data_IF_889971559360
#
_entry.id   IF_889971559360
#
_cell.length_a   1.000
_cell.length_b   1.000
_cell.length_c   1.000
_cell.angle_alpha   90.00
_cell.angle_beta   90.00
_cell.angle_gamma   90.00
#
_symmetry.space_group_name_H-M   'P 1'
#
loop_
_entity.id
_entity.type
_entity.pdbx_description
1 polymer ?
#
# COMPACT_ATOMS: atom_id res chain seq x y z
N UNK A 1 8.57 21.89 -12.07
CA UNK A 1 8.93 20.16 -12.19
C UNK A 1 8.69 19.60 -11.33
N UNK A 2 8.29 18.52 -11.71
CA UNK A 2 7.75 17.06 -10.91
C UNK A 2 9.31 16.15 -10.65
N UNK A 3 9.24 15.80 -9.24
CA UNK A 3 10.55 15.64 -8.75
C UNK A 3 10.16 13.82 -8.89
N UNK A 4 11.34 13.21 -9.16
CA UNK A 4 11.24 11.65 -9.23
C UNK A 4 11.19 11.34 -7.70
N UNK A 5 10.13 10.97 -6.99
CA UNK A 5 9.89 10.09 -5.79
C UNK A 5 9.11 11.45 -4.96
N UNK A 6 7.79 12.10 -6.02
CA UNK A 6 6.89 12.54 -5.56
C UNK A 6 5.62 11.54 -5.04
N UNK A 7 4.86 11.54 -4.43
CA UNK A 7 3.94 10.69 -4.27
C UNK A 7 2.83 11.37 -5.06
N UNK A 8 1.69 10.63 -5.56
CA UNK A 8 0.37 11.15 -6.46
C UNK A 8 -0.70 10.93 -5.64
N UNK A 9 -1.34 12.08 -4.81
CA UNK A 9 -2.54 11.66 -4.41
C UNK A 9 -3.85 10.86 -4.88
N UNK A 10 -3.98 10.21 -4.67
CA UNK A 10 -5.13 9.40 -5.45
C UNK A 10 -6.13 9.22 -4.72
N UNK A 11 -7.74 9.10 -5.16
CA UNK A 11 -8.99 8.31 -4.52
C UNK A 11 -8.98 6.86 -4.15
N UNK A 12 -9.72 6.41 -3.40
CA UNK A 12 -9.97 5.25 -3.10
C UNK A 12 -10.37 4.58 -4.67
N UNK A 13 -11.73 5.32 -5.43
CA UNK A 13 -11.88 4.79 -6.66
C UNK A 13 -11.24 5.00 -7.83
N UNK A 14 -10.02 5.43 -7.61
CA UNK A 14 -8.77 5.64 -8.39
C UNK A 14 -8.45 4.46 -8.64
N UNK A 15 -7.82 4.06 -7.69
CA UNK A 15 -7.26 2.80 -7.00
C UNK A 15 -8.02 1.39 -7.01
N UNK A 16 -9.10 1.42 -6.55
CA UNK A 16 -10.22 -0.05 -6.72
C UNK A 16 -11.36 0.61 -6.80
N UNK A 17 -11.56 0.57 -8.10
CA UNK A 17 -12.90 1.00 -8.92
C UNK A 17 -13.90 0.18 -8.63
N UNK A 18 -14.07 -0.98 -7.84
CA UNK A 18 -15.28 -2.11 -7.75
C UNK A 18 -15.45 -2.02 -6.24
N UNK A 19 -14.07 -2.77 -5.25
CA UNK A 19 -13.83 -2.63 -4.02
C UNK A 19 -12.61 -3.30 -3.64
N UNK A 20 -12.47 -3.22 -1.89
CA UNK A 20 -11.31 -3.63 -1.52
C UNK A 20 -11.92 -4.06 -0.29
N UNK A 21 -11.17 -5.93 -0.30
CA UNK A 21 -11.48 -6.43 1.15
C UNK A 21 -10.36 -7.03 1.66
N UNK A 22 -10.05 -6.51 2.94
CA UNK A 22 -9.02 -7.06 3.52
C UNK A 22 -8.58 -8.39 3.71
N UNK A 23 -7.35 -9.05 3.49
CA UNK A 23 -6.93 -10.05 3.76
C UNK A 23 -6.11 -10.27 4.70
N UNK A 24 -4.47 -10.01 5.14
CA UNK A 24 -3.45 -9.59 6.18
C UNK A 24 -3.46 -8.27 6.37
N UNK A 25 -2.62 -8.44 7.12
CA UNK A 25 -1.67 -7.14 7.51
C UNK A 25 -0.23 -7.76 8.23
N UNK A 26 1.39 -7.77 7.91
CA UNK A 26 1.67 -8.03 8.36
C UNK A 26 3.33 -6.72 8.70
N UNK A 27 4.12 -6.76 9.36
CA UNK A 27 5.34 -6.01 9.37
C UNK A 27 6.04 -5.71 8.36
N UNK A 28 6.64 -4.15 7.74
CA UNK A 28 7.02 -4.49 6.40
C UNK A 28 8.65 -4.39 6.92
N UNK A 29 9.01 -5.47 6.74
CA UNK A 29 10.57 -5.80 7.50
C UNK A 29 11.68 -5.42 6.08
N UNK A 30 12.57 -4.82 6.34
CA UNK A 30 13.93 -4.54 5.23
C UNK A 30 14.54 -6.03 5.37
N UNK A 31 14.66 -6.35 4.28
CA UNK A 31 15.35 -8.02 3.98
C UNK A 31 16.96 -7.66 4.45
N UNK A 32 17.25 -6.47 4.50
CA UNK A 32 18.94 -6.29 4.98
C UNK A 32 19.15 -5.85 6.25
N UNK A 33 18.16 -5.54 7.06
CA UNK A 33 17.78 -5.98 8.71
C UNK A 33 17.98 -7.21 8.94
N UNK A 34 17.01 -8.40 8.25
CA UNK A 34 16.80 -9.81 8.44
C UNK A 34 17.98 -10.17 8.29
N UNK A 35 18.66 -10.00 7.10
CA UNK A 35 19.92 -10.67 7.01
C UNK A 35 21.36 -10.07 8.03
N UNK A 36 21.11 -9.50 8.27
CA UNK A 36 22.03 -8.46 9.69
C UNK A 36 21.73 -9.33 10.70
N UNK A 37 20.81 -9.75 10.88
CA UNK A 37 20.05 -10.24 12.42
C UNK A 37 19.68 -9.13 13.30
N UNK A 38 19.71 -7.38 12.84
CA UNK A 38 18.90 -6.75 13.62
C UNK A 38 17.64 -7.25 14.50
N UNK A 39 17.88 -6.49 16.11
CA UNK A 39 16.55 -6.94 16.90
C UNK A 39 15.37 -6.60 16.30
N UNK A 40 15.43 -4.89 15.38
CA UNK A 40 14.56 -4.79 15.05
C UNK A 40 14.21 -4.30 13.54
N UNK A 41 13.67 -5.62 12.55
CA UNK A 41 13.97 -5.32 11.39
C UNK A 41 12.99 -4.46 10.45
N UNK A 42 12.28 -4.30 11.33
CA UNK A 42 10.72 -3.79 10.71
C UNK A 42 11.42 -1.93 10.05
N UNK A 43 11.15 -1.62 8.87
CA UNK A 43 11.13 -0.50 8.13
C UNK A 43 10.14 1.11 8.62
N UNK A 44 10.70 2.03 8.56
CA UNK A 44 10.03 2.90 9.47
C UNK A 44 9.45 4.09 8.40
N UNK A 45 8.93 4.91 8.31
CA UNK A 45 8.60 5.86 7.54
C UNK A 45 9.54 7.00 8.02
N UNK A 46 10.43 7.32 6.52
CA UNK A 46 11.16 8.24 7.00
C UNK A 46 11.26 9.87 7.50
N UNK A 47 9.98 10.27 7.13
CA UNK A 47 8.58 11.71 7.89
C UNK A 47 8.67 11.04 9.10
N UNK A 48 7.64 10.41 9.26
CA UNK A 48 6.97 10.17 10.95
C UNK A 48 7.77 9.30 11.28
N UNK A 49 9.35 8.62 11.49
CA UNK A 49 9.70 7.70 12.23
C UNK A 49 8.77 6.33 12.73
N UNK A 50 7.01 6.49 12.31
CA UNK A 50 6.32 5.76 12.30
C UNK A 50 6.94 3.96 11.81
N UNK A 51 6.43 3.05 12.24
CA UNK A 51 6.90 1.79 11.68
C UNK A 51 5.78 1.51 10.34
N UNK A 52 6.89 0.92 9.73
CA UNK A 52 5.74 0.77 8.52
C UNK A 52 5.00 -0.60 8.11
N UNK A 53 3.68 -0.93 8.09
CA UNK A 53 3.05 -2.40 7.73
C UNK A 53 2.77 -2.07 6.47
N UNK A 54 2.57 -3.64 5.98
CA UNK A 54 2.00 -3.97 4.55
C UNK A 54 0.42 -4.74 4.72
N UNK A 55 -0.52 -3.65 4.62
CA UNK A 55 -1.48 -4.48 4.12
C UNK A 55 -1.87 -5.08 2.86
N UNK A 56 -2.34 -6.51 2.58
CA UNK A 56 -2.91 -7.11 1.77
C UNK A 56 -4.68 -7.22 1.60
N UNK A 57 -4.77 -6.60 0.31
CA UNK A 57 -6.11 -6.76 0.38
C UNK A 57 -6.40 -7.36 -1.14
N UNK A 58 -7.75 -7.72 -1.48
CA UNK A 58 -8.19 -8.33 -2.45
C UNK A 58 -9.16 -6.92 -3.39
N UNK A 59 -8.34 -7.13 -4.42
CA UNK A 59 -9.07 -5.76 -5.77
C UNK A 59 -10.68 -6.28 -5.72
N UNK A 60 -11.44 -6.03 -5.65
CA UNK A 60 -12.76 -6.83 -6.29
C UNK A 60 -13.07 -6.78 -7.58
N UNK A 61 -12.14 -6.14 -8.78
CA UNK A 61 -12.53 -5.79 -10.43
C UNK A 61 -12.32 -7.36 -10.59
N UNK A 62 -13.50 -7.82 -11.06
CA UNK A 62 -12.78 -8.96 -11.69
C UNK A 62 -11.88 -9.41 -13.17
N UNK A 63 -11.46 -8.20 -13.74
CA UNK A 63 -11.14 -7.61 -14.87
C UNK A 63 -9.42 -7.63 -14.43
N UNK A 64 -9.24 -7.30 -12.84
CA UNK A 64 -7.72 -6.92 -12.16
C UNK A 64 -6.03 -8.15 -12.36
N UNK A 65 -5.49 -7.38 -12.87
CA UNK A 65 -4.52 -8.29 -13.21
C UNK A 65 -3.63 -8.64 -12.34
N UNK A 66 -4.00 -8.37 -11.44
CA UNK A 66 -3.56 -8.89 -9.53
C UNK A 66 -4.41 -8.97 -8.78
N UNK A 67 -4.95 -9.88 -8.48
CA UNK A 67 -6.21 -9.81 -7.35
C UNK A 67 -5.42 -9.48 -5.68
N UNK A 68 -4.27 -9.69 -5.86
CA UNK A 68 -3.84 -9.27 -4.40
C UNK A 68 -2.76 -7.85 -4.75
N UNK A 69 -3.40 -6.59 -3.80
CA UNK A 69 -2.68 -5.51 -3.63
C UNK A 69 -2.01 -5.16 -2.06
N UNK A 70 -1.09 -4.50 -2.36
CA UNK A 70 -0.54 -4.20 -1.69
C UNK A 70 -0.52 -2.65 -0.99
N UNK A 71 -0.67 -2.00 0.27
CA UNK A 71 -0.67 -1.31 0.87
C UNK A 71 -0.08 -0.76 2.01
N UNK A 72 0.93 0.05 1.55
CA UNK A 72 1.48 0.26 3.30
C UNK A 72 0.97 1.06 3.71
N UNK A 73 1.09 1.30 5.49
CA UNK A 73 0.49 2.65 6.30
C UNK A 73 1.76 2.42 7.92
N UNK A 74 2.35 3.74 7.47
CA UNK A 74 2.98 4.34 8.82
C UNK A 74 1.91 4.20 10.13
N UNK A 75 2.27 3.70 10.82
CA UNK A 75 1.43 3.16 11.89
C UNK A 75 2.42 3.00 13.46
N UNK A 76 1.98 3.43 14.57
CA UNK A 76 3.20 3.03 15.67
C UNK A 76 2.63 1.52 16.35
N UNK A 77 1.78 1.43 15.83
CA UNK A 77 0.95 -0.22 16.38
C UNK A 77 0.39 -0.67 14.95
N UNK A 78 0.00 -2.19 15.18
CA UNK A 78 -0.19 -2.56 13.46
C UNK A 78 -1.46 -2.50 13.26
N UNK A 79 -2.15 -1.70 12.22
CA UNK A 79 -3.55 -1.48 11.92
C UNK A 79 -4.44 -2.47 11.98
N UNK A 80 -5.57 -2.24 12.62
CA UNK A 80 -6.58 -3.18 13.05
C UNK A 80 -7.31 -3.39 12.19
N UNK A 81 -7.44 -4.53 11.44
CA UNK A 81 -8.85 -4.98 10.09
C UNK A 81 -10.41 -4.47 10.99
N UNK A 82 -11.20 -4.25 9.94
CA UNK A 82 -12.48 -4.23 10.72
C UNK A 82 -13.36 -5.61 10.77
N UNK A 83 -14.57 -5.37 11.46
CA UNK A 83 -14.95 -6.37 11.56
C UNK A 83 -15.60 -7.34 10.10
N UNK A 84 -15.58 -8.25 10.29
CA UNK A 84 -16.10 -9.14 9.05
C UNK A 84 -17.51 -8.47 8.73
N UNK A 85 -17.67 -8.21 7.09
CA UNK A 85 -19.00 -7.69 6.56
C UNK A 85 -20.29 -9.21 6.62
N UNK A 86 -21.11 -8.59 6.58
CA UNK A 86 -21.72 -9.92 6.53
C UNK A 86 -22.32 -10.57 4.68
N UNK A 87 -22.10 -11.57 4.47
CA UNK A 87 -22.27 -12.36 3.46
C UNK A 87 -20.69 -12.27 2.59
N UNK A 88 -19.76 -12.04 3.18
CA UNK A 88 -18.45 -11.73 2.96
C UNK A 88 -17.22 -12.51 3.72
N UNK A 89 -16.46 -13.14 2.98
CA UNK A 89 -15.62 -14.45 4.00
C UNK A 89 -14.66 -13.14 4.30
N UNK A 90 -14.51 -12.05 3.88
CA UNK A 90 -13.38 -10.71 4.32
C UNK A 90 -14.41 -9.39 4.63
N UNK A 91 -13.47 -8.47 5.14
CA UNK A 91 -13.99 -6.86 5.68
C UNK A 91 -14.04 -6.49 4.66
N UNK A 92 -15.03 -5.39 3.87
CA UNK A 92 -14.61 -4.78 2.82
C UNK A 92 -13.90 -3.33 3.58
N UNK A 93 -12.94 -2.52 2.96
CA UNK A 93 -12.29 -1.52 3.43
C UNK A 93 -11.98 -0.52 2.57
N UNK A 94 -11.62 0.73 3.20
CA UNK A 94 -11.25 1.54 2.16
C UNK A 94 -10.15 2.60 2.90
N UNK A 95 -9.21 2.63 2.26
CA UNK A 95 -7.78 3.40 2.70
C UNK A 95 -8.09 5.43 2.35
N UNK A 96 -7.56 5.74 3.23
CA UNK A 96 -7.56 7.15 3.49
C UNK A 96 -6.11 7.33 3.45
N UNK A 97 -6.18 8.52 2.52
CA UNK A 97 -5.16 9.40 2.57
C UNK A 97 -4.10 8.74 1.32
N UNK A 98 -4.72 7.81 0.32
CA UNK A 98 -3.43 7.20 -0.78
C UNK A 98 -2.68 7.99 -1.42
N UNK A 99 -2.00 7.48 -1.46
CA UNK A 99 -0.66 7.79 -1.99
C UNK A 99 -0.48 6.75 -3.65
N UNK A 100 0.15 7.06 -4.82
CA UNK A 100 1.17 6.29 -5.32
C UNK A 100 2.45 6.87 -6.11
N UNK A 101 3.28 6.02 -5.98
CA UNK A 101 4.52 6.36 -6.06
C UNK A 101 4.86 5.45 -7.39
N UNK A 102 5.21 5.71 -8.41
CA UNK A 102 5.27 5.07 -9.77
C UNK A 102 7.35 4.92 -9.88
N UNK A 103 6.96 3.15 -10.10
CA UNK A 103 8.53 2.69 -10.10
C UNK A 103 8.37 1.90 -10.97
N UNK A 104 9.62 1.55 -12.01
CA UNK A 104 10.11 0.44 -13.48
C UNK A 104 10.42 -0.92 -12.42
N UNK A 105 10.14 -2.07 -12.44
CA UNK A 105 10.11 -3.08 -12.38
C UNK A 105 11.01 -3.96 -13.37
N UNK A 106 12.09 -4.04 -12.90
CA UNK A 106 13.22 -4.21 -13.98
C UNK A 106 13.17 -6.24 -13.64
N UNK A 107 12.81 -6.30 -12.85
CA UNK A 107 12.97 -7.85 -12.68
C UNK A 107 12.57 -9.06 -13.48
N UNK A 108 11.43 -8.89 -14.14
CA UNK A 108 11.29 -9.35 -15.56
C UNK A 108 12.11 -9.38 -16.25
N UNK A 109 13.14 -8.55 -16.85
CA UNK A 109 14.02 -8.30 -17.55
C UNK A 109 15.27 -9.36 -17.56
N UNK A 110 15.21 -10.04 -16.33
CA UNK A 110 16.80 -10.71 -15.99
C UNK A 110 16.38 -12.48 -16.72
N UNK A 111 15.19 -12.76 -16.97
CA UNK A 111 15.42 -13.53 -17.39
C UNK A 111 15.34 -14.08 -19.48
N UNK A 112 15.26 -12.97 -20.09
CA UNK A 112 15.45 -12.84 -21.05
C UNK A 112 16.92 -12.95 -22.14
N UNK A 113 17.29 -13.93 -22.48
CA UNK A 113 18.85 -13.95 -22.83
C UNK A 113 18.93 -13.08 -24.24
N UNK A 114 20.01 -12.07 -23.70
CA UNK A 114 20.52 -11.67 -25.04
C UNK A 114 19.86 -10.81 -25.95
N UNK A 115 18.27 -10.35 -26.19
CA UNK A 115 18.36 -9.01 -26.47
C UNK A 115 17.54 -7.66 -25.58
N UNK A 116 18.55 -6.75 -25.51
CA UNK A 116 18.09 -5.49 -24.84
C UNK A 116 17.04 -5.01 -25.62
N UNK A 117 16.53 -4.89 -26.85
CA UNK A 117 15.99 -4.34 -27.40
C UNK A 117 14.73 -4.34 -26.75
N UNK A 118 14.37 -5.53 -26.28
CA UNK A 118 12.56 -5.62 -25.47
C UNK A 118 12.48 -5.75 -24.45
N UNK A 119 13.32 -5.10 -23.51
CA UNK A 119 12.71 -5.55 -22.30
C UNK A 119 12.07 -3.82 -21.83
N UNK A 120 11.07 -4.15 -21.49
CA UNK A 120 10.56 -2.88 -21.38
C UNK A 120 9.92 -3.09 -19.97
N UNK A 121 10.37 -2.39 -19.22
CA UNK A 121 9.80 -2.26 -17.97
C UNK A 121 8.83 -2.14 -17.90
N UNK A 122 8.02 -2.56 -16.75
CA UNK A 122 6.92 -2.47 -16.70
C UNK A 122 6.73 -1.59 -15.44
N UNK A 123 5.78 -0.38 -15.41
CA UNK A 123 5.91 0.48 -14.66
C UNK A 123 4.96 0.33 -13.54
N UNK A 124 5.04 -0.28 -11.91
CA UNK A 124 4.77 -0.57 -11.03
C UNK A 124 4.26 0.89 -10.08
N UNK A 125 3.20 0.24 -9.06
CA UNK A 125 2.72 1.64 -8.24
C UNK A 125 3.14 0.86 -6.69
N UNK A 126 3.88 1.50 -5.94
CA UNK A 126 4.26 1.59 -4.33
C UNK A 126 2.86 2.28 -3.86
N UNK A 127 1.76 1.72 -3.75
CA UNK A 127 0.86 2.73 -2.68
C UNK A 127 0.92 2.54 -1.27
N UNK A 128 0.86 3.92 -0.42
CA UNK A 128 0.38 4.16 0.47
C UNK A 128 -1.21 4.80 1.50
N UNK A 129 -1.07 4.34 2.25
CA UNK A 129 -2.04 5.07 2.95
C UNK A 129 -2.36 5.86 4.26
N UNK A 130 -2.74 6.79 4.51
CA UNK A 130 -2.82 7.32 6.48
C UNK A 130 -3.41 6.40 6.97
N UNK A 131 -4.32 5.39 6.87
CA UNK A 131 -5.25 5.18 7.23
C UNK A 131 -6.08 4.06 6.57
N UNK A 132 -6.55 2.73 7.31
CA UNK A 132 -7.71 1.87 7.11
C UNK A 132 -9.11 1.83 7.45
N UNK A 133 -10.11 2.05 6.90
CA UNK A 133 -11.52 1.42 7.75
C UNK A 133 -12.24 1.05 7.39
N UNK A 134 -13.51 0.87 7.97
CA UNK A 134 -14.84 -0.02 7.23
C UNK A 134 -14.99 0.49 6.13
N UNK A 135 -15.46 -0.06 4.89
CA UNK A 135 -16.06 0.84 3.94
C UNK A 135 -17.62 1.26 4.06
N UNK A 136 -18.05 2.49 4.05
CA UNK A 136 -19.25 3.51 3.92
C UNK A 136 -19.00 4.44 5.31
N UNK A 137 -18.19 4.21 6.03
CA UNK A 137 -17.69 5.21 7.08
C UNK A 137 -16.85 6.47 7.02
N UNK A 138 -17.44 7.98 6.99
CA UNK A 138 -16.90 8.36 6.47
C UNK A 138 -15.44 9.01 7.50
N UNK A 139 -14.61 9.30 6.38
CA UNK A 139 -13.36 9.39 7.78
C UNK A 139 -13.46 10.97 8.38
N UNK A 140 -12.87 10.24 10.02
CA UNK A 140 -13.27 11.32 10.76
C UNK A 140 -12.37 12.98 10.30
N UNK A 141 -13.38 14.04 10.44
CA UNK A 141 -13.00 15.14 9.95
C UNK A 141 -10.97 15.42 10.85
N UNK A 142 -10.60 15.90 9.76
CA UNK A 142 -9.12 15.97 10.21
C UNK A 142 -9.04 17.36 11.07
N UNK A 143 -8.61 17.22 12.58
CA UNK A 143 -8.96 18.49 13.45
C UNK A 143 -7.96 19.70 12.75
N UNK A 144 -8.31 20.01 12.23
CA UNK A 144 -8.09 21.69 12.11
C UNK A 144 -8.09 22.11 13.04
N UNK A 145 -6.31 21.90 13.32
CA UNK A 145 -5.69 22.49 14.44
C UNK A 145 -6.05 23.96 14.77
N UNK A 146 -7.04 24.27 15.49
CA UNK A 146 -7.24 25.91 16.11
C UNK A 146 -5.62 26.28 17.00
N UNK A 147 -5.14 26.84 16.12
CA UNK A 147 -4.15 27.69 16.64
C UNK A 147 -4.42 28.83 16.89
N UNK A 148 -4.61 29.05 18.24
CA UNK A 148 -4.84 30.16 18.92
C UNK A 148 -2.99 31.07 19.57
#
# INVERSE_FOLDING_TARGET
MINLGTRFRLEMQDVFSHRAYFRHVEPDNDFDLIRSKAADPQKRDKDSGQRLWVVTVLDGDPEARTAEVKVRIAAPAQPVPPPPTPGSPFPEVEFDGLTALPWVDGQRCKNRRHDDRECRGRVAFSLRASGMRPAGVRPAPARSGQQQ
#
